data_IF_315392197594
#
_entry.id   IF_315392197594
#
_cell.length_a   1.000
_cell.length_b   1.000
_cell.length_c   1.000
_cell.angle_alpha   90.00
_cell.angle_beta   90.00
_cell.angle_gamma   90.00
#
_symmetry.space_group_name_H-M   'P 1'
#
loop_
_entity.id
_entity.type
_entity.pdbx_description
1 polymer ?
#
# COMPACT_ATOMS: atom_id res chain seq x y z
N UNK A 1 9.36 -23.96 -8.50
CA UNK A 1 8.78 -22.42 -9.06
C UNK A 1 7.52 -22.53 -9.05
N UNK A 2 7.41 -21.85 -8.04
CA UNK A 2 5.82 -21.21 -7.66
C UNK A 2 4.48 -21.23 -8.87
N UNK A 3 3.82 -21.17 -8.83
CA UNK A 3 2.88 -21.70 -9.95
C UNK A 3 2.07 -20.11 -9.99
N UNK A 4 2.21 -19.17 -10.85
CA UNK A 4 1.56 -17.42 -10.76
C UNK A 4 0.08 -17.93 -9.65
N UNK A 5 -1.04 -18.61 -10.03
CA UNK A 5 -1.86 -18.39 -9.05
C UNK A 5 -1.61 -18.85 -7.78
N UNK A 6 -0.78 -19.19 -7.60
CA UNK A 6 -0.76 -19.94 -5.76
C UNK A 6 0.15 -18.54 -5.14
N UNK A 7 1.12 -17.24 -6.32
CA UNK A 7 1.63 -16.09 -5.42
C UNK A 7 0.19 -15.38 -4.64
N UNK A 8 -0.76 -15.23 -5.24
CA UNK A 8 -2.13 -14.78 -5.14
C UNK A 8 -2.86 -15.00 -3.88
N UNK A 9 -3.30 -13.96 -3.43
CA UNK A 9 -4.13 -14.35 -1.73
C UNK A 9 -5.47 -13.68 -1.39
N UNK A 10 -6.44 -14.06 -0.96
CA UNK A 10 -7.80 -13.51 -1.15
C UNK A 10 -7.94 -12.81 0.24
N UNK A 11 -6.74 -12.85 0.98
CA UNK A 11 -6.79 -12.14 2.40
C UNK A 11 -5.33 -11.36 2.70
N UNK A 12 -5.09 -10.19 3.37
CA UNK A 12 -3.73 -9.53 3.97
C UNK A 12 -3.29 -10.92 4.52
N UNK A 13 -3.87 -11.49 5.49
CA UNK A 13 -2.95 -12.65 6.52
C UNK A 13 -2.26 -13.54 5.70
N UNK A 14 -3.20 -14.18 4.89
CA UNK A 14 -2.45 -15.13 3.72
C UNK A 14 -1.28 -14.54 2.96
N UNK A 15 -1.45 -13.20 2.18
CA UNK A 15 -0.64 -12.40 1.46
C UNK A 15 0.54 -12.51 2.57
N UNK A 16 0.53 -11.58 3.42
CA UNK A 16 1.96 -11.03 4.23
C UNK A 16 2.77 -12.41 4.49
N UNK A 17 1.78 -13.43 4.74
CA UNK A 17 2.32 -15.12 4.89
C UNK A 17 3.47 -14.97 4.25
N UNK A 18 2.48 -15.13 2.98
CA UNK A 18 3.43 -15.83 1.33
C UNK A 18 4.70 -15.19 0.98
N UNK A 19 4.19 -13.49 1.73
CA UNK A 19 5.52 -12.65 1.17
C UNK A 19 6.80 -12.88 2.19
N UNK A 20 6.45 -12.91 3.31
CA UNK A 20 7.25 -13.62 4.57
C UNK A 20 8.09 -14.69 4.38
N UNK A 21 7.22 -15.70 4.07
CA UNK A 21 8.00 -17.08 3.16
C UNK A 21 8.43 -16.73 2.18
N UNK A 22 8.55 -16.25 1.30
CA UNK A 22 9.07 -15.63 0.07
C UNK A 22 10.32 -15.52 0.09
N UNK A 23 10.42 -14.71 1.02
CA UNK A 23 11.55 -13.62 1.76
C UNK A 23 13.10 -14.73 2.22
N UNK A 24 12.20 -15.15 3.18
CA UNK A 24 13.14 -16.48 3.85
C UNK A 24 13.60 -17.39 3.27
N UNK A 25 12.62 -17.93 1.94
CA UNK A 25 13.26 -18.82 1.09
C UNK A 25 13.82 -18.35 0.02
N UNK A 26 14.06 -16.86 -0.10
CA UNK A 26 15.25 -16.21 -0.68
C UNK A 26 16.38 -15.83 0.01
N UNK A 27 16.44 -15.90 0.75
CA UNK A 27 17.73 -15.68 1.69
C UNK A 27 17.89 -14.11 2.36
N UNK A 28 16.69 -13.10 2.28
CA UNK A 28 16.04 -11.98 2.91
C UNK A 28 15.88 -11.90 3.92
N UNK A 29 16.62 -11.00 4.96
CA UNK A 29 16.08 -10.33 6.01
C UNK A 29 14.72 -9.20 5.56
N UNK A 30 14.09 -9.33 6.48
CA UNK A 30 12.83 -8.57 6.25
C UNK A 30 12.93 -7.20 7.70
N UNK A 31 12.67 -6.42 7.09
CA UNK A 31 12.24 -5.11 8.54
C UNK A 31 10.64 -4.59 8.30
N UNK A 32 10.19 -5.22 9.42
CA UNK A 32 8.86 -4.75 10.00
C UNK A 32 8.85 -3.77 10.60
N UNK A 33 7.49 -2.80 9.99
CA UNK A 33 6.88 -2.07 10.73
C UNK A 33 5.34 -2.15 10.81
N UNK A 34 5.25 -2.63 12.16
CA UNK A 34 3.81 -2.60 12.49
C UNK A 34 2.83 -1.40 12.43
N UNK A 35 1.89 -1.46 12.40
CA UNK A 35 0.95 -1.03 12.57
C UNK A 35 0.25 -1.16 14.15
N UNK A 36 -0.01 0.03 14.53
CA UNK A 36 -0.53 -0.42 16.09
C UNK A 36 -2.32 -0.55 15.73
N UNK A 37 -2.87 -1.63 14.85
CA UNK A 37 -4.22 -1.67 14.83
C UNK A 37 -4.19 -3.21 14.59
N UNK A 38 -5.72 -4.12 14.60
CA UNK A 38 -6.15 -4.94 14.27
C UNK A 38 -5.96 -5.05 12.68
N UNK A 39 -5.96 -6.00 12.23
CA UNK A 39 -7.19 -6.57 11.13
C UNK A 39 -8.08 -6.60 11.26
N UNK A 40 -9.26 -6.77 9.86
CA UNK A 40 -10.66 -7.21 9.69
C UNK A 40 -10.41 -8.85 10.27
N UNK A 41 -9.61 -9.66 10.06
CA UNK A 41 -9.61 -10.66 10.85
C UNK A 41 -9.17 -11.20 11.93
N UNK A 42 -8.64 -9.95 12.70
CA UNK A 42 -7.46 -9.95 13.88
C UNK A 42 -6.24 -10.50 13.79
N UNK A 43 -5.66 -10.42 12.72
CA UNK A 43 -4.40 -9.91 12.04
C UNK A 43 -3.24 -8.95 12.83
N UNK A 44 -2.35 -8.78 12.59
CA UNK A 44 -1.29 -7.82 13.04
C UNK A 44 -0.86 -7.50 11.77
N UNK A 45 -1.45 -5.91 11.72
CA UNK A 45 -0.76 -5.25 10.58
C UNK A 45 0.62 -4.51 10.35
N UNK A 46 1.15 -5.01 9.61
CA UNK A 46 2.55 -4.33 9.11
C UNK A 46 2.96 -3.77 7.67
N UNK A 47 3.95 -3.06 7.42
CA UNK A 47 4.23 -2.93 6.47
C UNK A 47 5.35 -3.56 6.51
N UNK A 48 6.10 -4.45 5.35
CA UNK A 48 6.87 -5.54 5.39
C UNK A 48 7.80 -5.32 4.59
N UNK A 49 9.49 -4.54 4.67
CA UNK A 49 10.50 -4.38 3.69
C UNK A 49 11.49 -5.03 3.72
N UNK A 50 12.10 -5.79 2.34
CA UNK A 50 13.17 -6.76 1.89
C UNK A 50 13.89 -6.61 0.76
N UNK A 51 15.55 -6.16 0.74
CA UNK A 51 16.10 -5.75 0.28
C UNK A 51 16.81 -6.93 -1.02
N UNK A 52 16.67 -7.34 -1.70
CA UNK A 52 17.26 -8.18 -2.79
C UNK A 52 18.47 -7.76 -3.45
N UNK A 53 19.62 -8.44 -2.94
CA UNK A 53 21.04 -7.53 -3.97
C UNK A 53 21.48 -6.65 -2.44
N UNK A 54 22.92 -6.35 -2.96
CA UNK A 54 23.57 -5.11 -2.48
C UNK A 54 23.44 -4.07 -1.45
N UNK A 55 23.58 -3.75 -0.41
CA UNK A 55 22.67 -1.92 0.13
C UNK A 55 23.57 -1.11 -0.69
N UNK A 56 24.54 -1.11 -1.05
CA UNK A 56 25.24 -0.22 -2.03
C UNK A 56 25.37 -0.50 -3.57
N UNK A 57 24.48 -1.08 -3.99
CA UNK A 57 24.06 -1.08 -5.39
C UNK A 57 24.13 0.54 -6.29
N UNK A 58 24.60 0.37 -7.57
CA UNK A 58 24.32 1.07 -8.12
C UNK A 58 22.59 1.97 -8.42
N UNK A 59 22.20 1.10 -8.23
CA UNK A 59 20.47 1.28 -9.10
C UNK A 59 20.20 0.39 -8.23
N UNK A 60 18.50 0.81 -8.15
CA UNK A 60 17.85 0.75 -6.68
C UNK A 60 16.37 0.28 -7.50
N UNK A 61 15.72 -0.40 -7.96
CA UNK A 61 14.32 -0.46 -7.84
C UNK A 61 13.84 -0.75 -6.73
N UNK A 62 12.62 0.43 -6.81
CA UNK A 62 11.08 -0.23 -5.37
C UNK A 62 10.08 -0.74 -6.21
N UNK A 63 9.87 -1.59 -5.67
CA UNK A 63 8.15 -2.48 -5.84
C UNK A 63 7.92 -2.69 -4.45
N UNK A 64 6.82 -1.24 -4.76
CA UNK A 64 5.93 -1.32 -3.64
C UNK A 64 4.41 -1.95 -3.66
N UNK A 65 3.40 -2.54 -3.12
CA UNK A 65 2.28 -2.79 -3.08
C UNK A 65 1.31 -2.16 -1.85
N UNK A 66 0.25 -2.18 -2.66
CA UNK A 66 -1.13 -1.87 -0.94
C UNK A 66 -1.10 -0.63 -1.07
N UNK A 67 -0.56 0.68 -2.23
CA UNK A 67 -0.86 2.16 -1.82
C UNK A 67 -2.23 1.84 -1.81
N UNK A 68 -3.24 1.81 -2.56
CA UNK A 68 -4.09 1.46 -2.17
C UNK A 68 -4.78 0.18 -1.78
N UNK A 69 -5.19 0.27 -0.80
CA UNK A 69 -5.04 -1.15 -0.24
C UNK A 69 -5.42 -2.49 -0.49
N UNK A 70 -7.08 -2.16 -1.14
CA UNK A 70 -7.62 -3.22 -2.16
C UNK A 70 -6.18 -3.77 -3.15
N UNK A 71 -6.04 -2.71 -3.73
CA UNK A 71 -5.03 -3.34 -5.06
C UNK A 71 -3.79 -4.24 -4.15
N UNK A 72 -3.56 -4.45 -3.28
CA UNK A 72 -2.64 -5.23 -2.10
C UNK A 72 -2.70 -6.70 -2.31
N UNK A 73 -3.98 -7.26 -3.06
CA UNK A 73 -4.48 -8.63 -3.38
C UNK A 73 -3.23 -9.05 -4.47
N UNK A 74 -3.51 -7.98 -5.73
CA UNK A 74 -3.05 -8.24 -6.69
C UNK A 74 -1.37 -8.05 -6.68
N UNK A 75 -0.77 -6.61 -6.03
CA UNK A 75 0.44 -6.41 -5.90
C UNK A 75 1.15 -6.97 -5.24
N UNK A 76 1.10 -7.82 -3.80
CA UNK A 76 1.25 -9.10 -3.13
C UNK A 76 1.78 -10.22 -3.95
N UNK A 77 0.67 -10.81 -4.71
CA UNK A 77 0.80 -11.82 -5.59
C UNK A 77 1.95 -11.81 -6.49
N UNK A 78 2.30 -10.65 -7.71
CA UNK A 78 3.36 -10.24 -8.07
C UNK A 78 4.57 -9.86 -7.29
N UNK A 79 4.96 -9.67 -6.03
CA UNK A 79 6.16 -9.69 -5.69
C UNK A 79 6.02 -10.87 -4.45
N UNK A 80 5.30 -11.71 -4.47
CA UNK A 80 5.51 -13.00 -4.09
C UNK A 80 6.18 -13.85 -4.96
N UNK A 81 5.65 -13.87 -6.19
CA UNK A 81 5.71 -14.38 -7.51
C UNK A 81 7.17 -14.08 -7.43
N UNK A 82 7.69 -12.71 -8.07
CA UNK A 82 8.74 -12.22 -8.24
C UNK A 82 10.02 -12.74 -6.97
N UNK A 83 9.69 -12.88 -6.04
CA UNK A 83 10.41 -13.39 -4.73
C UNK A 83 10.94 -14.65 -4.96
N UNK A 84 9.95 -15.51 -5.73
CA UNK A 84 10.12 -16.63 -5.79
C UNK A 84 10.78 -16.93 -7.61
N UNK A 85 11.14 -16.17 -8.50
CA UNK A 85 11.68 -16.33 -9.61
C UNK A 85 12.65 -15.90 -9.40
N UNK A 86 14.29 -17.07 -9.74
CA UNK A 86 15.31 -17.49 -9.44
C UNK A 86 15.89 -16.56 -10.97
N UNK A 87 15.03 -16.64 -11.77
CA UNK A 87 15.56 -15.48 -12.85
C UNK A 87 15.62 -14.31 -13.19
N UNK A 88 14.55 -13.65 -12.28
CA UNK A 88 13.91 -12.04 -12.21
C UNK A 88 15.02 -11.94 -11.42
N UNK A 89 15.57 -12.74 -10.33
CA UNK A 89 16.34 -12.02 -9.49
C UNK A 89 17.95 -11.93 -9.59
N UNK A 90 18.45 -13.44 -10.86
CA UNK A 90 19.42 -13.24 -11.23
C UNK A 90 19.49 -12.07 -12.00
N UNK A 91 18.41 -11.96 -13.24
CA UNK A 91 18.65 -10.90 -14.10
C UNK A 91 19.11 -9.34 -13.19
N UNK A 92 18.01 -9.29 -12.22
CA UNK A 92 18.36 -7.45 -11.43
C UNK A 92 19.89 -7.79 -11.07
N UNK A 93 20.20 -8.87 -10.79
CA UNK A 93 21.75 -8.87 -9.70
C UNK A 93 22.64 -8.57 -10.83
N UNK A 94 22.75 -8.98 -12.16
CA UNK A 94 23.74 -9.21 -13.57
C UNK A 94 23.15 -7.26 -14.17
N UNK A 95 22.47 -7.44 -13.66
CA UNK A 95 22.20 -5.52 -14.40
C UNK A 95 22.69 -4.94 -13.26
N UNK A 96 23.46 -5.07 -12.19
CA UNK A 96 23.58 -4.20 -11.10
C UNK A 96 22.79 -3.51 -10.27
N UNK A 97 21.61 -3.88 -10.35
CA UNK A 97 20.02 -3.55 -9.34
C UNK A 97 19.92 -4.11 -8.56
N UNK A 98 19.68 -3.58 -7.75
CA UNK A 98 18.91 -4.25 -6.24
C UNK A 98 17.61 -4.20 -5.97
N UNK A 99 17.05 -4.80 -5.23
CA UNK A 99 15.14 -4.38 -5.90
C UNK A 99 14.97 -4.42 -4.27
N UNK A 100 13.99 -3.20 -3.84
CA UNK A 100 13.43 -2.78 -2.38
C UNK A 100 12.26 -3.41 -2.71
N UNK A 101 11.59 -4.80 -2.11
CA UNK A 101 9.95 -5.06 -1.94
C UNK A 101 10.02 -4.39 -0.77
N UNK A 102 8.73 -3.36 -0.99
CA UNK A 102 7.87 -2.90 0.27
C UNK A 102 6.25 -3.39 0.22
N UNK A 103 5.99 -4.26 1.38
CA UNK A 103 4.71 -5.40 1.30
C UNK A 103 4.07 -4.53 2.42
N UNK A 104 3.24 -4.13 3.44
CA UNK A 104 2.31 -3.11 1.66
C UNK A 104 2.12 -1.75 2.34
N UNK A 105 2.69 -0.70 1.57
CA UNK A 105 2.34 0.40 2.54
C UNK A 105 1.01 0.25 2.78
N UNK A 106 -0.23 0.48 2.77
CA UNK A 106 -1.54 0.66 3.71
C UNK A 106 -2.64 -1.20 4.02
N UNK A 107 -1.33 -1.63 5.11
CA UNK A 107 -2.01 -2.78 5.46
C UNK A 107 -3.37 -2.94 5.88
N UNK A 108 -4.02 -1.42 6.86
CA UNK A 108 -5.82 -1.35 7.11
C UNK A 108 -5.96 -1.49 6.17
N UNK A 109 -5.73 -0.34 4.78
CA UNK A 109 -6.64 -0.66 3.40
C UNK A 109 -6.81 -2.04 3.05
N UNK A 110 -5.35 -2.77 2.88
CA UNK A 110 -5.36 -4.08 2.38
C UNK A 110 -6.11 -5.53 3.11
N UNK A 111 -6.41 -5.31 4.40
CA UNK A 111 -6.68 -6.42 5.36
C UNK A 111 -8.39 -6.06 5.17
N UNK A 112 -9.13 -4.62 5.10
CA UNK A 112 -10.17 -4.12 4.87
C UNK A 112 -11.19 -4.38 3.69
N UNK A 113 -10.28 -4.17 2.74
CA UNK A 113 -10.32 -4.31 1.00
C UNK A 113 -10.84 -2.74 0.96
N UNK A 114 -10.41 -1.77 0.94
CA UNK A 114 -10.38 -0.38 1.33
C UNK A 114 -9.04 0.06 0.32
N UNK A 115 -9.40 1.58 -0.37
CA UNK A 115 -8.37 2.12 -1.28
C UNK A 115 -7.61 2.65 0.03
N UNK A 116 -8.22 3.84 0.94
CA UNK A 116 -7.70 4.63 1.69
C UNK A 116 -7.14 4.14 3.27
N UNK A 117 -6.25 4.55 4.27
CA UNK A 117 -6.16 4.19 5.45
C UNK A 117 -7.34 4.41 6.29
N UNK A 118 -6.98 3.93 7.53
CA UNK A 118 -7.98 3.98 8.93
C UNK A 118 -8.73 5.10 8.87
N UNK A 119 -8.15 6.11 8.66
CA UNK A 119 -8.15 7.94 8.85
C UNK A 119 -9.05 8.23 7.39
N UNK A 120 -9.35 7.19 6.77
CA UNK A 120 -9.83 7.59 5.16
C UNK A 120 -8.79 8.70 4.03
N UNK A 121 -7.64 8.10 4.36
CA UNK A 121 -6.59 9.00 3.62
C UNK A 121 -6.48 7.96 2.36
N UNK A 122 -6.38 8.63 1.08
CA UNK A 122 -5.82 8.10 0.02
C UNK A 122 -4.82 8.64 -0.12
N UNK A 123 -3.37 7.53 0.36
CA UNK A 123 -2.01 7.65 0.45
C UNK A 123 -1.65 8.33 -1.18
N UNK A 124 -2.17 7.71 -2.25
CA UNK A 124 -1.75 8.41 -3.34
C UNK A 124 -2.28 9.14 -3.95
N UNK A 125 -2.80 10.38 -2.82
CA UNK A 125 -3.09 11.59 -2.82
C UNK A 125 -2.52 12.55 -1.88
N UNK A 126 -1.86 11.79 -1.08
CA UNK A 126 -1.20 12.86 0.33
C UNK A 126 0.33 12.59 0.28
N UNK A 127 0.77 12.97 -0.71
CA UNK A 127 2.16 13.11 -0.87
C UNK A 127 2.90 14.40 -0.56
N UNK A 128 2.46 15.07 0.58
CA UNK A 128 2.77 16.62 1.33
C UNK A 128 4.31 16.17 2.02
N UNK A 129 5.08 17.28 1.81
CA UNK A 129 5.66 17.39 2.91
C UNK A 129 5.00 18.21 4.32
N UNK A 130 4.68 17.39 5.10
CA UNK A 130 4.12 17.87 6.29
C UNK A 130 5.27 18.60 7.62
N UNK A 131 6.51 18.58 7.13
CA UNK A 131 7.38 19.50 7.36
C UNK A 131 7.44 20.98 7.58
N UNK A 132 6.53 21.52 6.50
CA UNK A 132 6.40 22.21 5.55
C UNK A 132 4.79 22.68 6.19
N UNK A 133 4.48 24.23 5.81
CA UNK A 133 2.75 24.76 5.73
C UNK A 133 2.53 23.96 4.74
N UNK A 134 1.35 23.42 4.73
CA UNK A 134 0.28 23.02 3.78
C UNK A 134 -0.20 23.76 2.54
N UNK A 135 -0.31 23.67 1.58
CA UNK A 135 -1.01 24.44 0.72
C UNK A 135 -2.02 24.82 0.79
N UNK A 136 -2.77 26.05 0.55
CA UNK A 136 -3.65 26.75 0.98
C UNK A 136 -5.02 26.70 -0.17
N UNK A 137 -5.98 25.72 -0.12
CA UNK A 137 -6.65 25.69 -1.14
C UNK A 137 -7.66 26.39 -0.68
N UNK A 138 -7.85 27.31 -1.03
CA UNK A 138 -9.24 28.30 -0.18
C UNK A 138 -10.91 28.03 -1.15
N UNK A 139 -10.60 27.84 -2.46
CA UNK A 139 -11.75 27.45 -3.06
C UNK A 139 -12.43 25.96 -2.83
N UNK A 140 -11.70 24.91 -2.29
CA UNK A 140 -11.32 23.75 -1.76
C UNK A 140 -12.32 23.65 -0.62
N UNK A 141 -12.01 24.68 0.44
CA UNK A 141 -12.31 24.85 1.46
C UNK A 141 -13.74 25.53 1.77
N UNK A 142 -13.64 26.29 0.46
CA UNK A 142 -15.84 26.72 0.90
C UNK A 142 -16.44 25.76 0.29
N UNK A 143 -16.03 24.69 -0.66
CA UNK A 143 -16.62 23.51 -1.09
C UNK A 143 -16.92 22.31 -0.21
N UNK A 144 -15.68 22.52 0.93
CA UNK A 144 -15.60 21.02 1.50
C UNK A 144 -17.04 20.67 2.92
N UNK A 145 -17.20 21.77 3.34
CA UNK A 145 -18.75 21.77 4.07
C UNK A 145 -19.61 21.19 3.00
N UNK A 146 -19.81 21.20 1.88
CA UNK A 146 -20.91 20.70 1.17
C UNK A 146 -20.73 19.45 0.89
N UNK A 147 -19.53 18.89 0.04
CA UNK A 147 -18.69 17.74 -0.13
C UNK A 147 -18.95 16.65 0.92
N UNK A 148 -18.94 17.03 2.24
CA UNK A 148 -18.57 16.16 3.52
C UNK A 148 -19.33 17.13 4.87
N UNK A 149 -20.90 17.48 4.40
CA UNK A 149 -21.66 17.58 5.48
C UNK A 149 -21.69 16.77 6.96
N UNK A 150 -21.81 17.55 8.27
CA UNK A 150 -22.07 17.15 9.63
C UNK A 150 -22.80 16.01 9.66
N UNK A 151 -24.10 16.64 8.81
CA UNK A 151 -25.11 15.67 8.99
C UNK A 151 -25.31 14.84 8.02
N UNK A 152 -25.26 13.65 8.04
CA UNK A 152 -25.19 12.34 6.93
C UNK A 152 -27.02 11.47 7.63
N UNK A 153 -27.36 11.31 6.38
CA UNK A 153 -27.49 11.36 4.86
C UNK A 153 -27.55 13.22 4.54
N UNK A 154 -27.30 13.73 3.46
CA UNK A 154 -27.34 15.24 2.90
C UNK A 154 -28.91 15.91 3.43
N UNK A 155 -28.96 17.17 3.94
CA UNK A 155 -30.48 17.72 4.25
C UNK A 155 -30.33 18.53 2.58
N UNK A 156 -31.85 18.89 2.47
CA UNK A 156 -32.30 19.51 1.18
C UNK A 156 -31.62 20.82 1.03
N UNK A 157 -31.24 21.36 2.36
CA UNK A 157 -30.52 22.48 2.29
C UNK A 157 -28.62 22.47 1.52
N UNK A 158 -28.16 21.12 2.02
CA UNK A 158 -26.71 20.87 1.47
C UNK A 158 -27.25 20.78 0.05
N UNK A 159 -27.94 19.85 -0.41
CA UNK A 159 -28.28 19.08 -1.73
C UNK A 159 -28.52 20.39 -2.61
N UNK A 160 -29.39 21.25 -2.38
CA UNK A 160 -29.77 23.06 -2.95
C UNK A 160 -28.11 23.71 -2.94
N UNK A 161 -27.37 23.49 -2.28
CA UNK A 161 -25.94 24.40 -1.50
C UNK A 161 -25.01 23.66 -2.87
N UNK A 162 -25.03 22.23 -3.12
CA UNK A 162 -24.08 21.54 -3.86
C UNK A 162 -24.45 21.92 -5.41
N UNK A 163 -25.91 21.84 -5.82
CA UNK A 163 -26.55 22.12 -6.84
C UNK A 163 -26.11 23.62 -7.47
N UNK A 164 -26.21 24.72 -6.55
CA UNK A 164 -25.87 25.97 -7.10
C UNK A 164 -23.99 26.07 -7.32
N UNK A 165 -23.64 25.43 -6.62
CA UNK A 165 -21.70 25.33 -6.84
C UNK A 165 -21.85 24.84 -8.19
N UNK A 166 -22.26 23.67 -8.86
CA UNK A 166 -22.31 22.92 -9.79
C UNK A 166 -22.53 23.87 -11.33
#
# INVERSE_FOLDING_TARGET
MLGVAEAFSDSYGEARRKFLQACVAAGLSVDTHPLPLEGRDGEQLAMDVALDGPANAERLLLLSSGCHGVEGHCGSGVQVFALHDAEWRAKARDAGVAVLYIHALNPHGFSHTRRVTQENVDLNRNFMDFAQPLPVNAAYASLHPLLVPEDWPPTPANQTAIAAWM
#
